data_IF_491797616029
#
_entry.id   IF_491797616029
#
_cell.length_a   1.000
_cell.length_b   1.000
_cell.length_c   1.000
_cell.angle_alpha   90.00
_cell.angle_beta   90.00
_cell.angle_gamma   90.00
#
_symmetry.space_group_name_H-M   'P 1'
#
loop_
_entity.id
_entity.type
_entity.pdbx_description
1 polymer ?
#
# COMPACT_ATOMS: atom_id res chain seq x y z
N UNK A 1 -12.09 6.37 10.06
CA UNK A 1 -11.80 5.12 9.79
C UNK A 1 -12.29 4.17 9.56
N UNK A 2 -12.48 3.54 8.23
CA UNK A 2 -13.40 2.22 8.08
C UNK A 2 -12.75 0.90 8.20
N UNK A 3 -14.18 0.34 8.71
CA UNK A 3 -13.11 -1.50 8.54
C UNK A 3 -13.54 -2.29 7.58
N UNK A 4 -12.63 -3.38 7.23
CA UNK A 4 -12.69 -4.14 6.12
C UNK A 4 -12.71 -5.56 6.82
N UNK A 5 -13.38 -6.48 6.27
CA UNK A 5 -13.44 -7.81 7.48
C UNK A 5 -13.00 -8.65 5.92
N UNK A 6 -12.82 -10.31 6.49
CA UNK A 6 -11.67 -11.08 5.27
C UNK A 6 -11.50 -12.09 5.78
N UNK A 7 -11.38 -13.34 5.03
CA UNK A 7 -10.82 -14.66 5.55
C UNK A 7 -9.73 -14.74 6.55
N UNK A 8 -8.90 -13.64 6.36
CA UNK A 8 -7.43 -13.93 6.97
C UNK A 8 -7.37 -12.75 8.40
N UNK A 9 -8.45 -12.12 8.77
CA UNK A 9 -8.71 -10.82 9.43
C UNK A 9 -9.63 -9.57 9.48
N UNK A 10 -8.92 -8.66 10.04
CA UNK A 10 -9.27 -7.39 9.70
C UNK A 10 -8.59 -6.23 9.67
N UNK A 11 -9.38 -5.06 8.58
CA UNK A 11 -7.83 -4.10 8.62
C UNK A 11 -9.00 -2.83 8.86
N UNK A 12 -8.56 -1.86 10.01
CA UNK A 12 -8.82 -0.58 10.27
C UNK A 12 -8.30 0.17 9.09
N UNK A 13 -8.81 1.21 8.02
CA UNK A 13 -8.25 1.72 6.82
C UNK A 13 -8.90 3.65 7.89
N UNK A 14 -7.60 4.25 7.63
CA UNK A 14 -7.49 5.46 8.20
C UNK A 14 -7.45 6.37 6.94
N UNK A 15 -8.23 7.95 7.07
CA UNK A 15 -8.34 8.70 6.68
C UNK A 15 -6.41 9.33 6.53
N UNK A 16 -5.96 10.45 5.90
CA UNK A 16 -5.06 10.85 5.98
C UNK A 16 -4.91 11.53 7.26
N UNK A 17 -5.95 12.06 7.70
CA UNK A 17 -5.82 12.47 9.49
C UNK A 17 -6.98 12.42 9.74
N UNK A 18 -7.74 12.31 11.18
CA UNK A 18 -6.56 11.21 11.94
C UNK A 18 -6.23 10.35 11.97
N UNK A 19 -4.96 9.98 12.07
CA UNK A 19 -4.33 8.78 12.52
C UNK A 19 -3.45 7.96 13.20
N UNK A 20 -3.50 6.77 13.80
CA UNK A 20 -3.02 6.36 15.08
C UNK A 20 -1.61 6.39 15.36
N UNK A 21 -0.73 6.71 15.96
CA UNK A 21 0.65 6.63 16.29
C UNK A 21 1.49 5.95 15.52
N UNK A 22 1.10 4.76 15.71
CA UNK A 22 1.60 3.48 15.14
C UNK A 22 1.59 3.76 13.57
N UNK A 23 0.73 4.75 12.70
CA UNK A 23 0.86 4.58 11.13
C UNK A 23 1.50 5.64 10.60
N UNK A 24 1.90 6.89 11.37
CA UNK A 24 2.23 8.40 11.35
C UNK A 24 3.33 8.50 10.64
N UNK A 25 4.65 7.87 10.71
CA UNK A 25 5.55 7.48 9.57
C UNK A 25 4.84 7.02 8.24
N UNK A 26 4.00 5.69 8.53
CA UNK A 26 3.44 4.99 6.91
C UNK A 26 2.62 6.60 6.20
N UNK A 27 1.76 6.83 6.75
CA UNK A 27 0.63 8.29 6.81
C UNK A 27 1.48 9.50 5.89
N UNK A 28 2.92 9.62 6.24
CA UNK A 28 3.26 10.46 5.73
C UNK A 28 4.28 10.40 4.62
N UNK A 29 4.79 8.87 4.59
CA UNK A 29 5.45 8.50 3.25
C UNK A 29 4.14 8.01 2.29
N UNK A 30 3.40 7.77 2.43
CA UNK A 30 2.00 7.62 1.42
C UNK A 30 1.50 9.19 0.82
N UNK A 31 1.42 10.35 1.88
CA UNK A 31 1.14 11.60 1.75
C UNK A 31 1.42 11.81 0.48
N UNK A 32 2.49 11.61 -0.49
CA UNK A 32 2.46 12.41 -1.55
C UNK A 32 2.28 11.79 -2.95
N UNK A 33 1.59 10.44 -2.33
CA UNK A 33 1.52 9.39 -3.66
C UNK A 33 -0.12 9.37 -3.98
N UNK A 34 -0.89 10.61 -3.20
CA UNK A 34 -2.62 10.99 -3.94
C UNK A 34 -3.12 10.18 -2.78
N UNK A 35 -4.27 10.71 -2.95
CA UNK A 35 -5.76 9.69 -2.42
C UNK A 35 -5.77 8.51 -2.27
N UNK A 36 -4.97 7.67 -3.89
CA UNK A 36 -5.45 6.29 -3.34
C UNK A 36 -4.93 5.43 -2.34
N UNK A 37 -3.62 5.97 -1.94
CA UNK A 37 -3.09 5.43 -1.11
C UNK A 37 -3.73 6.09 0.55
N UNK A 38 -3.70 4.47 1.20
CA UNK A 38 -4.24 5.03 2.60
C UNK A 38 -3.87 4.30 3.76
N UNK A 39 -3.22 4.48 4.94
CA UNK A 39 -3.04 3.96 6.38
C UNK A 39 -3.61 3.23 6.35
N UNK A 40 -3.61 1.91 6.89
CA UNK A 40 -4.22 0.52 7.31
C UNK A 40 -3.28 0.28 8.65
N UNK A 41 -4.36 -0.44 9.47
CA UNK A 41 -3.89 -1.33 10.54
C UNK A 41 -4.68 -2.46 10.60
N UNK A 42 -3.80 -3.61 9.82
CA UNK A 42 -4.43 -4.79 10.13
C UNK A 42 -4.32 -5.76 11.37
N UNK A 43 -4.52 -6.39 11.39
CA UNK A 43 -5.14 -7.69 12.35
C UNK A 43 -5.60 -8.67 12.03
N UNK A 44 -4.58 -9.98 12.38
CA UNK A 44 -4.88 -11.13 11.55
C UNK A 44 -5.80 -11.80 12.50
N UNK A 45 -6.37 -13.13 12.27
CA UNK A 45 -7.04 -14.38 12.94
C UNK A 45 -5.93 -15.26 13.62
N UNK A 46 -5.33 -15.51 12.96
CA UNK A 46 -3.83 -16.53 13.14
C UNK A 46 -2.99 -15.71 13.82
N UNK A 47 -2.47 -15.98 14.78
CA UNK A 47 -1.68 -15.25 15.99
C UNK A 47 -1.53 -14.33 16.78
N UNK A 48 -2.53 -14.08 17.34
CA UNK A 48 -3.72 -13.30 18.55
C UNK A 48 -2.35 -12.60 18.66
N UNK A 49 -3.27 -11.42 18.68
CA UNK A 49 -2.89 -9.40 18.93
C UNK A 49 -1.90 -8.68 18.47
N UNK A 50 -0.83 -9.05 17.20
CA UNK A 50 -0.02 -8.49 16.49
C UNK A 50 -1.06 -7.68 15.26
N UNK A 51 -1.21 -6.67 15.66
CA UNK A 51 -1.09 -5.32 14.92
C UNK A 51 -0.11 -4.82 13.76
N UNK A 52 -0.31 -5.03 12.59
CA UNK A 52 0.69 -4.69 11.21
C UNK A 52 0.44 -3.27 10.89
N UNK A 53 1.06 -2.12 10.60
CA UNK A 53 0.84 -1.33 9.54
C UNK A 53 1.16 -1.74 8.07
N UNK A 54 0.31 -1.55 6.81
CA UNK A 54 -0.05 -1.52 6.18
C UNK A 54 -0.56 -0.09 5.38
N UNK A 55 -0.14 -0.08 3.56
CA UNK A 55 -1.03 0.86 2.93
C UNK A 55 -2.34 -0.23 2.41
N UNK A 56 -3.48 0.74 2.90
CA UNK A 56 -4.63 0.51 1.72
C UNK A 56 -4.41 0.98 0.55
N UNK A 57 -4.44 0.10 -0.32
CA UNK A 57 -4.56 1.01 -1.98
C UNK A 57 -5.55 1.06 -2.77
N UNK A 58 -6.30 1.54 -3.27
CA UNK A 58 -7.15 2.23 -4.51
C UNK A 58 -6.43 1.74 -6.19
N UNK A 59 -7.53 0.76 -7.04
CA UNK A 59 -7.05 1.24 -8.57
C UNK A 59 -6.49 2.82 -9.07
N UNK A 60 -6.07 3.28 -9.63
CA UNK A 60 -6.14 4.60 -10.19
C UNK A 60 -6.84 4.84 -10.98
N UNK A 61 -7.65 4.02 -11.31
CA UNK A 61 -9.16 4.65 -12.17
C UNK A 61 -10.42 4.29 -11.35
N UNK A 62 -10.06 3.99 -9.63
CA UNK A 62 -11.45 4.20 -8.81
C UNK A 62 -11.24 5.13 -7.61
N UNK A 63 -12.53 5.63 -7.73
CA UNK A 63 -12.90 6.51 -6.54
C UNK A 63 -12.82 6.18 -5.19
N UNK A 64 -11.74 6.73 -4.57
CA UNK A 64 -11.49 6.57 -2.99
C UNK A 64 -12.64 6.94 -1.66
N UNK A 65 -13.01 5.49 -1.41
CA UNK A 65 -14.67 5.84 -0.24
C UNK A 65 -13.80 7.38 0.90
N UNK A 66 -14.99 7.92 0.81
CA UNK A 66 -15.11 8.80 2.33
C UNK A 66 -14.97 7.69 3.28
N UNK A 67 -13.62 8.11 4.41
CA UNK A 67 -13.63 7.17 5.25
C UNK A 67 -13.94 7.93 6.76
N UNK A 68 -15.00 8.75 6.48
CA UNK A 68 -15.27 9.46 7.72
C UNK A 68 -16.71 9.13 8.48
N UNK A 69 -17.22 7.85 8.01
CA UNK A 69 -18.44 7.71 8.08
C UNK A 69 -18.91 6.61 9.45
N UNK A 70 -17.51 6.31 9.74
CA UNK A 70 -17.74 4.90 10.67
C UNK A 70 -18.16 3.54 9.76
N UNK A 71 -18.11 2.33 10.35
CA UNK A 71 -18.92 1.50 9.44
C UNK A 71 -17.56 0.63 8.52
N UNK A 72 -18.32 -0.85 7.92
CA UNK A 72 -17.02 -1.41 6.98
C UNK A 72 -17.37 -1.19 5.77
N UNK A 73 -16.19 -0.77 4.90
CA UNK A 73 -16.35 -0.84 3.40
C UNK A 73 -17.05 -1.50 2.45
N UNK A 74 -17.95 -1.35 1.85
CA UNK A 74 -19.17 -1.79 1.01
C UNK A 74 -18.34 -2.86 0.41
N UNK A 75 -18.56 -4.00 -0.26
CA UNK A 75 -17.97 -4.86 -0.87
C UNK A 75 -17.67 -4.20 -2.96
N UNK A 76 -18.23 -2.88 -2.71
CA UNK A 76 -17.83 -1.88 -4.19
C UNK A 76 -16.69 -1.03 -4.01
N UNK A 77 -16.87 -0.47 -2.81
CA UNK A 77 -15.60 0.13 -2.01
C UNK A 77 -14.31 -0.68 -1.87
N UNK A 78 -14.40 -2.09 -1.28
CA UNK A 78 -13.68 -2.72 -1.41
C UNK A 78 -12.86 -3.54 -2.53
N UNK A 79 -13.33 -3.67 -3.50
CA UNK A 79 -12.80 -3.70 -5.04
C UNK A 79 -11.69 -3.60 -5.48
N UNK A 80 -10.94 -4.85 -5.65
CA UNK A 80 -9.71 -4.68 -6.29
C UNK A 80 -8.23 -3.62 -4.82
N UNK A 81 -8.90 -3.34 -3.93
CA UNK A 81 -8.25 -3.04 -2.62
C UNK A 81 -7.07 -3.98 -2.27
N UNK A 82 -5.93 -3.46 -2.47
CA UNK A 82 -4.48 -4.30 -1.80
C UNK A 82 -3.97 -3.77 -0.92
N UNK A 83 -3.60 -4.30 0.18
CA UNK A 83 -3.14 -4.42 1.31
C UNK A 83 -1.29 -4.41 1.12
N UNK A 84 -0.58 -3.20 1.00
CA UNK A 84 0.95 -3.16 0.37
C UNK A 84 1.54 -2.73 1.48
N UNK A 85 3.02 -3.16 1.82
CA UNK A 85 4.01 -2.26 2.75
C UNK A 85 4.89 -1.82 1.90
N UNK A 86 5.29 -0.53 2.39
CA UNK A 86 6.60 0.09 1.87
C UNK A 86 7.95 -0.33 2.41
N UNK A 87 8.47 -1.05 0.82
CA UNK A 87 9.75 -2.06 0.96
C UNK A 87 10.99 -1.11 -0.03
N UNK A 88 12.32 -1.47 0.92
CA UNK A 88 13.38 -1.17 -0.04
C UNK A 88 13.36 -2.30 -1.41
N UNK A 89 13.68 -1.51 -2.38
CA UNK A 89 13.89 -2.73 -3.57
C UNK A 89 15.18 -2.07 -4.46
N UNK A 90 15.92 -2.52 -4.37
CA UNK A 90 17.65 -2.70 -4.81
C UNK A 90 17.17 -3.21 -6.61
N UNK A 91 17.61 -2.35 -7.53
CA UNK A 91 17.41 -2.77 -8.79
C UNK A 91 18.75 -3.55 -9.01
N UNK A 92 18.62 -5.07 -9.88
CA UNK A 92 19.94 -6.12 -9.74
C UNK A 92 20.94 -5.53 -11.11
N UNK A 93 20.46 -4.36 -11.78
CA UNK A 93 21.51 -4.01 -12.84
C UNK A 93 22.26 -2.26 -12.23
N UNK A 94 21.79 -1.64 -12.02
CA UNK A 94 22.72 -0.85 -11.44
C UNK A 94 23.23 -0.56 -9.86
N UNK A 95 21.92 -1.47 -8.83
CA UNK A 95 22.68 -1.51 -7.75
C UNK A 95 21.40 0.03 -7.06
N UNK A 96 21.08 0.29 -7.21
CA UNK A 96 20.13 1.75 -6.58
C UNK A 96 19.35 1.07 -6.35
N UNK A 97 18.96 1.83 -4.71
CA UNK A 97 18.31 1.05 -3.62
C UNK A 97 16.95 2.58 -3.78
N UNK A 98 15.79 2.08 -3.88
CA UNK A 98 14.52 2.60 -3.86
C UNK A 98 13.38 2.60 -3.13
N UNK A 99 12.61 3.04 -2.32
CA UNK A 99 11.69 2.70 -1.42
C UNK A 99 10.56 2.39 -2.14
N UNK A 100 9.38 1.53 -2.04
CA UNK A 100 8.48 1.12 -3.00
C UNK A 100 7.06 0.43 -1.77
N UNK A 101 6.21 0.53 -2.78
CA UNK A 101 5.07 0.43 -1.79
C UNK A 101 4.36 -0.83 -2.55
N UNK A 102 5.45 -1.88 -1.85
CA UNK A 102 5.07 -3.70 -2.37
C UNK A 102 4.12 -4.43 -1.94
N UNK A 103 3.38 -4.24 -3.23
CA UNK A 103 1.82 -5.43 -2.46
C UNK A 103 2.60 -6.86 -2.11
N UNK A 104 2.71 -6.60 -0.33
CA UNK A 104 2.85 -7.80 0.29
C UNK A 104 1.81 -9.28 -0.15
N UNK A 105 2.39 -10.05 0.01
CA UNK A 105 1.77 -11.26 -0.47
C UNK A 105 0.32 -10.89 -0.84
N UNK A 106 -0.76 -10.19 -1.52
CA UNK A 106 -1.76 -9.89 -1.66
C UNK A 106 -2.76 -10.69 -0.38
N UNK A 107 -2.87 -9.76 0.49
CA UNK A 107 -4.00 -10.06 2.35
C UNK A 107 -5.32 -9.71 1.34
N UNK A 108 -5.87 -10.66 0.45
CA UNK A 108 -7.22 -10.11 0.03
C UNK A 108 -7.34 -9.73 -1.24
N UNK A 109 -6.37 -9.98 -1.95
CA UNK A 109 -6.71 -9.78 -3.98
C UNK A 109 -5.84 -10.63 -4.84
N UNK A 110 -6.15 -11.43 -5.31
CA UNK A 110 -5.37 -12.25 -6.56
C UNK A 110 -5.34 -11.73 -7.43
N UNK A 111 -4.23 -12.49 -8.35
CA UNK A 111 -3.87 -11.60 -9.63
C UNK A 111 -4.55 -10.92 -10.58
N UNK A 112 -5.99 -10.91 -9.88
CA UNK A 112 -7.10 -10.19 -10.57
C UNK A 112 -6.60 -8.84 -10.01
N UNK A 113 -7.00 -8.43 -8.94
CA UNK A 113 -6.42 -7.62 -7.59
C UNK A 113 -5.11 -6.67 -8.65
N UNK A 114 -4.28 -7.46 -8.15
CA UNK A 114 -2.70 -6.57 -8.54
C UNK A 114 -2.86 -5.98 -9.55
N UNK A 115 -3.48 -6.76 -10.87
CA UNK A 115 -3.26 -6.40 -12.25
C UNK A 115 -4.36 -4.82 -12.13
N UNK A 116 -5.18 -4.70 -11.44
CA UNK A 116 -5.90 -3.37 -11.83
C UNK A 116 -5.15 -2.13 -11.38
N UNK A 117 -3.74 -2.52 -10.81
CA UNK A 117 -2.93 -1.48 -9.71
C UNK A 117 -1.84 -0.73 -11.12
N UNK A 118 -1.77 -1.49 -11.94
CA UNK A 118 -0.59 -0.77 -12.84
C UNK A 118 0.51 -0.32 -12.47
N UNK A 119 1.39 -1.42 -11.68
CA UNK A 119 2.86 -1.29 -11.27
C UNK A 119 3.62 -0.52 -11.96
N UNK A 120 4.71 0.26 -11.53
CA UNK A 120 5.97 0.52 -12.12
C UNK A 120 6.52 -0.39 -12.23
N UNK A 121 6.90 -1.29 -13.13
CA UNK A 121 7.55 -2.91 -13.62
C UNK A 121 9.33 -2.06 -14.16
N UNK A 122 10.16 -1.63 -13.35
CA UNK A 122 11.71 -1.65 -13.66
C UNK A 122 12.02 -0.30 -12.68
N UNK A 123 13.50 -0.27 -13.57
CA UNK A 123 14.46 1.22 -12.56
C UNK A 123 13.83 2.35 -13.39
N UNK A 124 13.54 3.30 -12.78
CA UNK A 124 13.39 4.64 -13.20
C UNK A 124 14.94 5.32 -13.08
N UNK A 125 15.49 4.86 -12.48
CA UNK A 125 17.16 5.35 -12.85
C UNK A 125 18.38 4.75 -13.84
N UNK A 126 17.93 3.34 -14.29
CA UNK A 126 18.79 3.24 -15.32
C UNK A 126 17.64 2.67 -16.31
N UNK A 127 16.28 2.65 -16.04
CA UNK A 127 15.41 2.66 -17.84
C UNK A 127 15.80 0.86 -17.65
N UNK A 128 16.28 -0.06 -16.76
CA UNK A 128 15.91 -1.54 -16.62
C UNK A 128 14.71 -1.91 -16.45
N UNK A 129 14.02 -3.23 -17.80
CA UNK A 129 12.46 -3.49 -17.00
C UNK A 129 12.45 -4.32 -15.54
N UNK A 130 11.50 -4.85 -15.68
CA UNK A 130 11.42 -5.60 -14.34
C UNK A 130 11.99 -6.97 -14.74
N UNK A 131 11.75 -7.73 -15.62
CA UNK A 131 12.54 -8.85 -16.12
C UNK A 131 14.35 -8.49 -15.83
N UNK A 132 14.99 -7.74 -16.14
CA UNK A 132 16.46 -7.69 -15.68
C UNK A 132 16.73 -7.31 -14.29
N UNK A 133 15.58 -5.99 -14.03
CA UNK A 133 15.85 -4.96 -12.44
C UNK A 133 15.07 -6.12 -11.15
N UNK A 134 14.58 -6.41 -11.67
CA UNK A 134 13.51 -7.36 -10.31
C UNK A 134 12.70 -6.11 -9.39
N UNK A 135 12.61 -4.79 -10.26
CA UNK A 135 12.14 -3.74 -9.41
C UNK A 135 10.15 -3.64 -9.95
N UNK A 136 9.77 -3.94 -8.75
CA UNK A 136 8.32 -3.97 -8.89
C UNK A 136 7.49 -3.39 -7.91
N UNK A 137 6.49 -2.17 -7.88
CA UNK A 137 6.02 -1.88 -6.78
C UNK A 137 4.96 -1.08 -7.22
N UNK A 138 3.77 -0.97 -6.53
CA UNK A 138 2.28 -0.15 -6.90
C UNK A 138 2.90 1.76 -7.06
N UNK A 139 3.89 2.15 -6.21
CA UNK A 139 4.41 3.16 -6.34
C UNK A 139 5.94 3.10 -6.10
N UNK A 140 6.75 4.21 -6.49
CA UNK A 140 7.80 4.61 -5.59
C UNK A 140 7.67 5.45 -4.74
N UNK A 141 8.23 5.66 -3.71
CA UNK A 141 8.02 6.85 -2.84
C UNK A 141 9.45 7.95 -3.40
N UNK A 142 8.90 9.14 -3.23
CA UNK A 142 10.40 10.24 -3.55
C UNK A 142 11.66 9.89 -2.32
N UNK A 143 12.71 10.44 -2.80
CA UNK A 143 13.64 10.21 -1.42
C UNK A 143 13.08 10.97 -0.49
N UNK A 144 13.44 9.79 0.85
CA UNK A 144 12.82 10.62 1.81
C UNK A 144 13.62 12.21 2.48
N UNK A 145 12.90 13.39 2.13
CA UNK A 145 13.54 14.42 2.42
C UNK A 145 14.33 14.47 3.45
N UNK A 146 15.63 14.71 2.98
CA UNK A 146 16.79 14.53 4.18
C UNK A 146 16.53 16.04 5.25
N UNK A 147 15.61 15.99 6.30
CA UNK A 147 15.18 16.93 6.79
C UNK A 147 16.65 17.84 7.54
N UNK A 148 16.81 19.16 7.41
CA UNK A 148 17.76 19.73 8.00
C UNK A 148 18.47 19.53 9.48
#
# INVERSE_FOLDING_TARGET
>A
MRRFEAPWGTAEVYAAEPVPPELRTLARDLAPLGPRFRPALLRFRIGEGRRAPYAAVWPPDRPVPRLTGGGPLTAGEARDLVFAEVQRLTCRVCGTTVRGVYPGGALGGGDRAASAHRPVDGCAACGSSFAASRVQALAVLPPAASGP
#
